data_IF_575919138163
#
_entry.id   IF_575919138163
#
_cell.length_a   1.000
_cell.length_b   1.000
_cell.length_c   1.000
_cell.angle_alpha   90.00
_cell.angle_beta   90.00
_cell.angle_gamma   90.00
#
_symmetry.space_group_name_H-M   'P 1'
#
loop_
_entity.id
_entity.type
_entity.pdbx_description
1 polymer ?
#
# COMPACT_ATOMS: atom_id res chain seq x y z
N UNK A 1 2.59 -0.58 -21.17
CA UNK A 1 0.96 -0.46 -20.91
C UNK A 1 0.99 -0.69 -19.55
N UNK A 2 0.30 -0.60 -18.56
CA UNK A 2 0.10 -1.31 -17.44
C UNK A 2 -0.98 -1.89 -16.97
N UNK A 3 -0.43 -3.02 -16.62
CA UNK A 3 -1.49 -4.03 -15.92
C UNK A 3 -1.88 -3.93 -14.77
N UNK A 4 -2.98 -4.55 -14.63
CA UNK A 4 -3.33 -4.68 -12.95
C UNK A 4 -4.14 -6.01 -12.95
N UNK A 5 -4.05 -6.98 -11.51
CA UNK A 5 -4.85 -7.42 -11.22
C UNK A 5 -5.23 -7.28 -9.79
N UNK A 6 -6.39 -7.89 -9.49
CA UNK A 6 -6.80 -7.90 -7.77
C UNK A 6 -6.15 -8.20 -7.24
N UNK A 7 -5.83 -7.76 -5.83
CA UNK A 7 -5.02 -8.06 -4.54
C UNK A 7 -5.67 -9.92 -3.87
N UNK A 8 -4.83 -10.07 -3.26
CA UNK A 8 -5.15 -11.23 -2.84
C UNK A 8 -5.76 -11.26 -1.39
N UNK A 9 -6.14 -12.18 -0.70
CA UNK A 9 -6.35 -11.34 1.06
C UNK A 9 -5.00 -11.60 1.58
N UNK A 10 -3.80 -12.60 1.29
CA UNK A 10 -2.68 -12.01 2.06
C UNK A 10 -2.00 -10.83 2.36
N UNK A 11 -1.85 -10.47 0.61
CA UNK A 11 -1.12 -9.28 -0.01
C UNK A 11 -2.04 -8.35 0.90
N UNK A 12 -3.65 -7.68 0.46
CA UNK A 12 -3.99 -6.96 1.27
C UNK A 12 -4.08 -6.55 2.58
N UNK A 13 -3.64 -8.04 3.68
CA UNK A 13 -3.61 -7.79 5.08
C UNK A 13 -1.61 -7.13 4.88
N UNK A 14 -0.72 -7.28 4.17
CA UNK A 14 0.35 -6.96 4.09
C UNK A 14 0.18 -5.60 3.75
N UNK A 15 -0.60 -4.72 3.05
CA UNK A 15 -0.77 -3.36 2.42
C UNK A 15 -1.16 -2.82 3.30
N UNK A 16 -2.54 -3.26 4.47
CA UNK A 16 -3.09 -2.58 5.44
C UNK A 16 -2.23 -2.36 6.54
N UNK A 17 -1.54 -3.29 6.49
CA UNK A 17 -0.33 -3.07 8.02
C UNK A 17 0.85 -1.31 7.95
N UNK A 18 0.52 -1.91 6.33
CA UNK A 18 1.99 -0.92 5.95
C UNK A 18 1.71 0.62 5.75
N UNK A 19 0.32 0.28 5.39
CA UNK A 19 -0.71 1.52 4.76
C UNK A 19 -1.04 2.40 6.33
N UNK A 20 -1.58 1.67 6.87
CA UNK A 20 -1.91 2.14 8.56
C UNK A 20 -0.53 2.76 9.08
N UNK A 21 0.68 2.66 8.77
CA UNK A 21 1.51 3.03 9.90
C UNK A 21 2.45 4.35 8.06
N UNK A 22 1.75 3.87 7.31
CA UNK A 22 2.35 5.44 6.39
C UNK A 22 1.37 6.52 6.74
N UNK A 23 0.02 6.20 6.85
CA UNK A 23 -0.70 7.05 7.20
C UNK A 23 -0.74 7.26 8.33
N UNK A 24 -0.46 6.99 9.26
CA UNK A 24 -0.18 7.50 10.81
C UNK A 24 1.37 8.15 10.41
N UNK A 25 2.51 8.29 9.84
CA UNK A 25 3.38 9.20 9.68
C UNK A 25 2.84 10.64 9.22
N UNK A 26 2.02 10.27 8.12
CA UNK A 26 1.39 11.61 7.32
C UNK A 26 0.76 12.47 7.93
N UNK A 27 -0.15 11.64 9.01
CA UNK A 27 -0.91 12.13 9.83
C UNK A 27 0.23 13.06 10.78
N UNK A 28 0.98 12.63 11.43
CA UNK A 28 1.80 12.99 12.34
C UNK A 28 1.92 13.93 12.13
N UNK A 29 2.94 14.24 10.48
CA UNK A 29 3.68 15.25 10.24
C UNK A 29 2.87 16.51 9.94
N UNK A 30 1.31 16.05 9.61
CA UNK A 30 0.55 17.18 9.14
C UNK A 30 0.03 17.63 10.26
N UNK A 31 -0.89 17.16 10.95
CA UNK A 31 -1.23 17.74 12.08
C UNK A 31 -0.47 17.75 13.49
N UNK A 32 0.52 17.38 13.51
CA UNK A 32 1.44 17.31 14.72
C UNK A 32 1.39 16.84 15.91
N UNK A 33 0.95 15.64 15.46
CA UNK A 33 0.76 14.36 16.57
C UNK A 33 1.27 13.61 16.91
N UNK A 34 0.77 12.94 18.44
CA UNK A 34 1.65 11.82 19.06
C UNK A 34 1.93 11.01 18.14
N UNK A 35 2.49 9.86 18.46
CA UNK A 35 2.69 8.87 17.48
C UNK A 35 1.23 7.93 17.83
N UNK A 36 1.23 8.10 18.71
CA UNK A 36 -0.09 7.03 19.77
C UNK A 36 -1.96 7.61 19.00
N UNK A 37 -1.56 9.01 18.89
CA UNK A 37 -2.75 9.58 18.41
C UNK A 37 -2.73 9.12 17.05
N UNK A 38 -1.76 9.51 16.35
CA UNK A 38 -1.64 9.32 14.84
C UNK A 38 -1.89 8.28 14.45
N UNK A 39 -1.49 6.62 15.03
CA UNK A 39 -1.60 5.67 14.89
C UNK A 39 -3.38 5.28 15.25
N UNK A 40 -3.62 5.90 16.53
CA UNK A 40 -4.79 5.40 16.66
C UNK A 40 -6.08 5.92 15.53
N UNK A 41 -5.84 7.19 15.25
CA UNK A 41 -6.44 7.57 14.19
C UNK A 41 -6.27 7.38 12.39
N UNK A 42 -5.34 7.00 12.18
CA UNK A 42 -4.98 5.76 11.38
C UNK A 42 -6.07 4.53 11.17
N UNK A 43 -5.85 3.16 11.95
CA UNK A 43 -6.28 2.14 12.70
C UNK A 43 -8.06 3.01 12.27
N UNK A 44 -8.54 4.11 13.38
CA UNK A 44 -9.84 4.29 13.18
C UNK A 44 -10.52 4.48 11.29
N UNK A 45 -9.60 5.30 10.84
CA UNK A 45 -9.83 5.42 9.70
C UNK A 45 -9.80 4.50 8.92
N UNK A 46 -8.66 3.49 8.58
CA UNK A 46 -8.98 2.32 8.02
C UNK A 46 -10.06 1.27 8.08
N UNK A 47 -10.62 1.41 9.52
CA UNK A 47 -11.65 0.63 10.19
C UNK A 47 -13.35 1.38 9.70
N UNK A 48 -13.65 2.46 9.49
CA UNK A 48 -14.29 3.27 9.14
C UNK A 48 -14.39 3.07 7.77
N UNK A 49 -13.33 3.07 6.39
CA UNK A 49 -13.29 3.21 5.73
C UNK A 49 -13.37 1.47 4.79
N UNK A 50 -12.81 0.70 5.76
CA UNK A 50 -12.88 -0.96 5.22
C UNK A 50 -13.64 -1.58 6.11
N UNK A 51 -14.81 -1.84 6.71
CA UNK A 51 -15.21 -2.17 7.66
C UNK A 51 -15.00 -3.91 7.68
N UNK A 52 -15.40 -4.35 6.02
CA UNK A 52 -15.15 -5.75 5.71
C UNK A 52 -13.35 -6.31 4.94
N UNK A 53 -12.90 -5.11 5.56
CA UNK A 53 -11.51 -5.00 4.86
C UNK A 53 -11.37 -5.58 3.36
N UNK A 54 -10.52 -6.44 2.83
CA UNK A 54 -10.88 -6.31 1.32
C UNK A 54 -12.40 -6.87 0.92
N UNK A 55 -13.34 -7.43 1.46
CA UNK A 55 -14.50 -7.47 0.99
C UNK A 55 -15.21 -6.44 1.35
N UNK A 56 -15.02 -5.02 1.75
CA UNK A 56 -16.05 -4.02 1.89
C UNK A 56 -16.23 -3.38 0.05
N UNK A 57 -17.76 -3.47 0.54
CA UNK A 57 -18.47 -2.66 -0.10
C UNK A 57 -17.47 -1.91 -1.29
N UNK A 58 -18.12 -2.07 -2.73
CA UNK A 58 -17.25 -0.76 -3.42
C UNK A 58 -16.05 -0.31 -3.57
N UNK A 59 -15.19 -1.33 -3.03
CA UNK A 59 -13.92 -0.95 -2.78
C UNK A 59 -12.99 -2.46 -3.30
N UNK A 60 -12.49 -1.89 -4.49
CA UNK A 60 -11.78 -3.09 -5.43
C UNK A 60 -9.96 -2.72 -5.28
N UNK A 61 -9.32 -3.50 -4.93
CA UNK A 61 -7.71 -3.27 -4.77
C UNK A 61 -7.25 -4.11 -5.36
N UNK A 62 -6.04 -3.59 -6.34
CA UNK A 62 -5.54 -4.26 -7.36
C UNK A 62 -3.58 -3.89 -7.49
N UNK A 63 -3.01 -4.79 -7.93
CA UNK A 63 -1.61 -4.69 -7.60
C UNK A 63 -1.28 -4.22 -9.11
N UNK A 64 -0.18 -3.13 -9.66
CA UNK A 64 0.40 -2.85 -10.44
C UNK A 64 1.34 -4.21 -11.34
N UNK A 65 0.76 -5.18 -12.56
CA UNK A 65 1.93 -6.01 -12.94
C UNK A 65 2.73 -5.18 -13.45
N UNK A 66 3.73 -4.73 -13.38
CA UNK A 66 5.08 -4.55 -13.76
C UNK A 66 5.61 -5.42 -14.70
N UNK A 67 5.34 -5.51 -16.29
CA UNK A 67 5.78 -6.54 -16.92
C UNK A 67 7.50 -5.79 -17.15
N UNK A 68 8.46 -6.70 -16.33
CA UNK A 68 9.75 -6.32 -16.43
C UNK A 68 10.41 -6.34 -18.27
N UNK A 69 10.36 -5.28 -18.67
CA UNK A 69 11.32 -5.16 -20.00
C UNK A 69 12.54 -5.08 -19.48
N UNK A 70 13.24 -5.98 -18.24
CA UNK A 70 14.51 -6.07 -18.16
C UNK A 70 15.54 -6.62 -18.72
N UNK A 71 15.35 -7.21 -19.84
CA UNK A 71 16.26 -7.72 -20.78
C UNK A 71 17.31 -6.73 -21.59
N UNK A 72 17.56 -5.19 -21.25
CA UNK A 72 18.13 -4.43 -21.66
C UNK A 72 19.10 -3.83 -20.74
N UNK A 73 19.14 -3.65 -19.34
CA UNK A 73 20.09 -2.98 -18.59
C UNK A 73 20.86 -3.42 -17.86
N UNK A 74 20.35 -5.09 -17.76
CA UNK A 74 21.79 -5.53 -17.08
C UNK A 74 22.90 -6.10 -18.00
N UNK A 75 22.44 -6.10 -19.25
CA UNK A 75 23.52 -6.74 -19.95
C UNK A 75 24.75 -5.64 -20.39
N UNK A 76 24.71 -4.54 -20.32
CA UNK A 76 25.77 -3.33 -20.24
C UNK A 76 27.20 -3.00 -19.18
N UNK A 77 26.74 -3.68 -17.66
CA UNK A 77 27.82 -3.37 -16.90
C UNK A 77 28.47 -4.63 -16.20
N UNK A 78 28.92 -5.04 -17.60
CA UNK A 78 29.94 -6.54 -17.15
C UNK A 78 30.58 -6.74 -18.35
N UNK A 79 31.03 -5.40 -18.97
CA UNK A 79 32.40 -5.54 -19.87
C UNK A 79 32.93 -3.70 -19.95
N UNK A 80 33.46 -3.65 -19.38
CA UNK A 80 34.94 -3.09 -19.39
C UNK A 80 36.12 -2.57 -18.64
#
# INVERSE_FOLDING_TARGET
MLSFRLMTAGEFSAYEKNAILSYAADKKFAESLTDENALKLSQAAYQELLPQGLNSPEQIFYIPLFQMMWSLVCCGWQKK
#
